data_IF_505554869580
#
_entry.id   IF_505554869580
#
_cell.length_a   1.000
_cell.length_b   1.000
_cell.length_c   1.000
_cell.angle_alpha   90.00
_cell.angle_beta   90.00
_cell.angle_gamma   90.00
#
_symmetry.space_group_name_H-M   'P 1'
#
loop_
_entity.id
_entity.type
_entity.pdbx_description
1 polymer ?
#
# COMPACT_ATOMS: atom_id res chain seq x y z
N UNK A 1 12.01 -27.45 -0.99
CA UNK A 1 12.75 -26.14 0.04
C UNK A 1 13.91 -26.23 0.84
N UNK A 2 13.40 -27.42 2.14
CA UNK A 2 14.07 -26.95 3.32
C UNK A 2 15.56 -27.59 3.33
N UNK A 3 16.00 -28.22 2.08
CA UNK A 3 16.86 -29.12 2.25
C UNK A 3 18.26 -28.76 1.83
N UNK A 4 18.31 -27.27 1.54
CA UNK A 4 19.32 -26.42 1.18
C UNK A 4 19.89 -25.34 2.47
N UNK A 5 19.35 -25.73 3.93
CA UNK A 5 19.61 -24.80 4.81
C UNK A 5 20.01 -25.98 5.70
N UNK A 6 20.89 -26.48 5.43
CA UNK A 6 21.79 -27.44 6.55
C UNK A 6 22.01 -26.78 7.86
N UNK A 7 22.32 -26.35 9.13
CA UNK A 7 22.35 -25.48 9.66
C UNK A 7 24.06 -25.25 10.43
N UNK A 8 24.67 -25.95 10.00
CA UNK A 8 25.96 -26.02 9.42
C UNK A 8 26.41 -24.99 8.71
N UNK A 9 25.70 -24.76 7.62
CA UNK A 9 26.09 -24.32 6.46
C UNK A 9 25.08 -22.68 6.94
N UNK A 10 24.29 -23.08 7.74
CA UNK A 10 23.76 -21.30 8.12
C UNK A 10 24.48 -20.56 9.45
N UNK A 11 25.07 -21.00 10.21
CA UNK A 11 25.96 -21.10 11.09
C UNK A 11 27.63 -20.58 10.42
N UNK A 12 27.96 -21.04 9.70
CA UNK A 12 28.82 -20.43 8.56
C UNK A 12 28.73 -19.07 7.73
N UNK A 13 27.48 -18.78 7.20
CA UNK A 13 27.87 -17.90 6.77
C UNK A 13 26.79 -16.60 7.83
N UNK A 14 26.15 -16.85 8.98
CA UNK A 14 25.63 -15.81 9.94
C UNK A 14 26.78 -15.73 10.75
N UNK A 15 27.18 -16.41 11.50
CA UNK A 15 28.41 -16.72 12.62
C UNK A 15 27.56 -16.69 13.73
N UNK A 16 25.74 -17.40 13.52
CA UNK A 16 24.98 -17.37 14.63
C UNK A 16 25.07 -19.03 14.98
N UNK A 17 25.60 -19.50 16.05
CA UNK A 17 25.76 -21.13 16.27
C UNK A 17 24.14 -21.72 16.50
N UNK A 18 24.50 -23.19 15.79
CA UNK A 18 23.59 -23.64 15.31
C UNK A 18 22.48 -23.94 16.73
N UNK A 19 23.20 -24.36 17.51
CA UNK A 19 22.71 -24.37 19.29
C UNK A 19 21.75 -23.57 19.50
N UNK A 20 22.07 -22.17 18.94
CA UNK A 20 21.04 -20.57 19.49
C UNK A 20 20.02 -20.66 18.22
N UNK A 21 20.34 -20.78 16.87
CA UNK A 21 19.20 -20.83 15.89
C UNK A 21 18.05 -22.40 16.57
N UNK A 22 18.67 -23.73 16.82
CA UNK A 22 17.79 -24.22 17.07
C UNK A 22 16.71 -24.10 18.38
N UNK A 23 17.78 -23.19 19.42
CA UNK A 23 16.85 -22.59 20.54
C UNK A 23 15.95 -21.75 20.26
N UNK A 24 16.02 -20.69 19.79
CA UNK A 24 14.98 -19.86 19.35
C UNK A 24 13.89 -20.42 18.50
N UNK A 25 14.03 -21.50 17.44
CA UNK A 25 12.93 -21.99 16.91
C UNK A 25 12.13 -22.83 17.61
N UNK A 26 12.62 -23.41 18.85
CA UNK A 26 11.87 -24.42 19.80
C UNK A 26 10.94 -23.01 20.89
N UNK A 27 11.90 -22.12 20.84
CA UNK A 27 11.45 -21.47 22.38
C UNK A 27 9.98 -20.57 21.44
N UNK A 28 10.57 -20.29 19.94
CA UNK A 28 9.21 -19.55 19.19
C UNK A 28 7.91 -20.59 19.28
N UNK A 29 8.34 -21.80 18.62
CA UNK A 29 7.19 -22.55 18.50
C UNK A 29 6.93 -23.11 19.41
N UNK A 30 6.86 -23.23 20.73
CA UNK A 30 6.39 -23.17 22.38
C UNK A 30 5.80 -22.03 22.70
N UNK A 31 6.06 -21.01 22.63
CA UNK A 31 5.21 -19.85 23.10
C UNK A 31 4.17 -19.81 22.39
N UNK A 32 3.38 -19.54 23.03
CA UNK A 32 1.63 -19.09 22.08
C UNK A 32 0.87 -18.65 23.11
N UNK A 33 0.21 -17.77 22.53
CA UNK A 33 0.51 -16.93 21.30
C UNK A 33 1.89 -16.11 20.83
N UNK A 34 2.33 -16.36 19.21
CA UNK A 34 3.72 -15.47 19.40
C UNK A 34 3.21 -14.62 18.04
N UNK A 35 4.43 -13.83 18.11
CA UNK A 35 4.03 -12.82 17.14
C UNK A 35 5.59 -12.21 16.35
N UNK A 36 5.80 -12.17 15.37
CA UNK A 36 6.69 -11.46 14.34
C UNK A 36 6.86 -10.20 14.11
N UNK A 37 7.21 -9.46 14.58
CA UNK A 37 7.54 -8.01 13.65
C UNK A 37 8.56 -7.43 13.18
N UNK A 38 8.69 -7.39 12.13
CA UNK A 38 9.92 -7.47 11.16
C UNK A 38 9.78 -6.09 10.52
N UNK A 39 10.87 -5.30 9.84
CA UNK A 39 11.15 -4.38 8.97
C UNK A 39 12.27 -4.76 7.73
N UNK A 40 11.98 -5.12 6.33
CA UNK A 40 12.60 -5.82 5.42
C UNK A 40 12.82 -4.36 4.26
N UNK A 41 12.26 -3.21 4.69
CA UNK A 41 12.13 -2.42 3.64
C UNK A 41 13.64 -2.00 2.84
N UNK A 42 14.96 -2.08 4.06
CA UNK A 42 16.16 -1.62 3.55
C UNK A 42 16.91 -2.81 2.88
N UNK A 43 16.15 -3.89 2.51
CA UNK A 43 16.92 -4.97 1.72
C UNK A 43 16.49 -4.74 0.77
N UNK A 44 17.61 -5.20 -0.39
CA UNK A 44 17.07 -5.76 -1.95
C UNK A 44 15.76 -6.41 -2.32
N UNK A 45 15.00 -6.12 -3.43
CA UNK A 45 13.99 -6.56 -3.12
C UNK A 45 13.67 -8.20 -3.55
N UNK A 46 14.53 -8.50 -3.99
CA UNK A 46 14.52 -10.21 -3.96
C UNK A 46 14.86 -11.19 -2.57
N UNK A 47 15.59 -10.21 -2.06
CA UNK A 47 16.08 -10.91 -0.49
C UNK A 47 15.07 -10.46 0.28
N UNK A 48 14.07 -9.58 -0.31
CA UNK A 48 13.18 -8.79 0.99
C UNK A 48 11.48 -10.26 0.65
N UNK A 49 11.38 -10.27 -0.62
CA UNK A 49 10.61 -11.40 -0.91
C UNK A 49 10.85 -12.36 -0.65
N UNK A 50 12.15 -12.88 -0.19
CA UNK A 50 12.49 -14.56 0.39
C UNK A 50 12.06 -14.58 2.01
N UNK A 51 12.71 -13.37 2.65
CA UNK A 51 12.94 -13.10 3.74
C UNK A 51 11.68 -13.05 4.35
N UNK A 52 10.02 -12.51 3.66
CA UNK A 52 9.08 -12.23 4.25
C UNK A 52 8.13 -13.82 3.87
N UNK A 53 8.58 -14.27 2.89
CA UNK A 53 7.75 -15.78 2.84
C UNK A 53 8.64 -16.78 3.84
N UNK A 54 9.61 -16.84 4.66
CA UNK A 54 10.01 -17.11 5.06
C UNK A 54 9.28 -17.41 6.82
N UNK A 55 9.36 -16.06 6.79
CA UNK A 55 8.53 -15.43 8.44
C UNK A 55 7.36 -16.10 8.07
N UNK A 56 6.55 -15.58 7.09
CA UNK A 56 4.98 -16.49 7.07
C UNK A 56 4.89 -18.23 6.86
N UNK A 57 5.87 -18.52 6.27
CA UNK A 57 6.28 -19.86 6.52
C UNK A 57 6.57 -20.63 7.85
N UNK A 58 7.17 -19.86 8.89
CA UNK A 58 7.84 -19.95 10.13
C UNK A 58 6.26 -19.94 10.89
N UNK A 59 5.33 -18.53 11.05
CA UNK A 59 4.38 -18.16 11.66
C UNK A 59 3.12 -19.77 11.41
N UNK A 60 3.15 -20.00 9.98
CA UNK A 60 2.31 -21.21 9.47
C UNK A 60 2.57 -22.48 10.13
N UNK A 61 3.65 -22.52 10.04
CA UNK A 61 4.12 -24.11 10.52
C UNK A 61 3.70 -23.83 12.35
N UNK A 62 4.21 -22.78 12.58
CA UNK A 62 3.90 -22.67 14.44
C UNK A 62 2.35 -22.24 14.31
N UNK A 63 1.77 -22.69 13.82
CA UNK A 63 0.02 -22.44 14.21
C UNK A 63 -0.10 -20.70 14.59
N UNK A 64 0.23 -19.80 14.36
CA UNK A 64 0.89 -18.07 14.76
C UNK A 64 0.10 -17.24 13.60
N UNK A 65 -0.84 -17.92 12.89
CA UNK A 65 -1.93 -16.90 11.99
C UNK A 65 -3.18 -17.61 12.16
N UNK A 66 -3.39 -16.14 11.98
CA UNK A 66 -5.48 -16.32 12.60
C UNK A 66 -6.00 -16.50 14.11
N UNK A 67 -5.13 -16.19 15.07
CA UNK A 67 -4.94 -16.21 16.37
C UNK A 67 -4.97 -14.75 16.82
N UNK A 68 -6.13 -14.69 17.59
CA UNK A 68 -5.57 -13.45 18.92
C UNK A 68 -3.95 -13.21 19.52
N UNK A 69 -3.67 -11.87 19.19
CA UNK A 69 -2.22 -12.00 20.01
C UNK A 69 -1.33 -12.73 19.22
N UNK A 70 -1.28 -12.93 17.94
CA UNK A 70 -0.87 -13.58 17.19
C UNK A 70 -0.78 -13.27 15.61
N UNK A 71 0.80 -13.40 14.83
CA UNK A 71 0.69 -13.35 13.28
C UNK A 71 1.99 -12.69 12.89
N UNK A 72 1.76 -11.67 12.09
CA UNK A 72 3.15 -11.18 11.29
C UNK A 72 2.38 -9.67 11.29
N UNK A 73 3.64 -8.86 11.34
CA UNK A 73 3.06 -6.78 11.41
C UNK A 73 4.74 -6.62 10.92
N UNK A 74 4.47 -6.34 9.55
CA UNK A 74 5.20 -5.72 8.59
C UNK A 74 5.38 -4.38 9.25
N UNK A 75 6.44 -3.86 9.54
CA UNK A 75 6.88 -2.20 10.38
C UNK A 75 7.24 -1.97 8.58
N UNK A 76 5.81 -1.01 8.20
CA UNK A 76 6.43 -0.12 7.00
C UNK A 76 6.46 1.30 6.99
N UNK A 77 6.70 1.86 6.22
CA UNK A 77 7.29 3.29 6.00
C UNK A 77 5.90 4.52 5.63
N UNK A 78 4.61 3.91 5.63
CA UNK A 78 3.21 4.62 5.83
C UNK A 78 2.56 4.21 6.80
N UNK A 79 2.04 5.14 7.44
CA UNK A 79 1.04 5.31 8.62
C UNK A 79 -0.64 4.77 8.35
N UNK A 80 -0.61 4.46 7.16
CA UNK A 80 -1.73 3.73 6.28
C UNK A 80 -1.50 2.97 5.61
N UNK A 81 -0.31 1.77 5.36
CA UNK A 81 0.16 1.07 4.53
C UNK A 81 -1.35 0.05 4.48
N UNK A 82 -1.77 -0.39 5.41
CA UNK A 82 -2.48 -1.29 5.58
C UNK A 82 -4.14 -0.92 5.02
N UNK A 83 -4.18 -0.13 5.42
CA UNK A 83 -5.88 1.33 4.76
C UNK A 83 -5.66 1.17 3.33
N UNK A 84 -4.36 1.58 2.84
CA UNK A 84 -4.52 1.87 1.27
C UNK A 84 -4.62 0.59 0.76
N UNK A 85 -4.02 -1.06 1.37
CA UNK A 85 -4.24 -2.25 0.53
C UNK A 85 -5.44 -2.36 1.01
N UNK A 86 -5.98 -2.37 2.10
CA UNK A 86 -7.90 -2.82 1.95
C UNK A 86 -8.46 -2.48 1.14
N UNK A 87 -8.39 -0.98 0.48
CA UNK A 87 -9.29 -0.26 -0.07
C UNK A 87 -8.60 -0.73 -1.57
N UNK A 88 -7.68 -1.27 -2.00
CA UNK A 88 -7.38 -1.63 -3.38
C UNK A 88 -6.23 -0.93 -3.99
N UNK A 89 -5.27 0.09 -3.41
CA UNK A 89 -4.62 1.18 -3.89
C UNK A 89 -3.12 -0.01 -3.73
N UNK A 90 -3.03 -0.81 -4.59
CA UNK A 90 -2.60 -1.90 -5.10
C UNK A 90 -2.53 -2.23 -6.49
N UNK A 91 -1.54 -2.86 -7.53
CA UNK A 91 -1.75 -2.96 -8.93
C UNK A 91 -2.82 -4.84 -8.94
N UNK A 92 -2.80 -5.21 -7.91
CA UNK A 92 -3.01 -6.72 -7.61
C UNK A 92 -4.43 -7.00 -7.40
N UNK A 93 -4.82 -6.08 -6.33
CA UNK A 93 -6.04 -6.30 -5.70
C UNK A 93 -6.93 -4.96 -5.73
N UNK A 94 -8.13 -5.63 -5.46
CA UNK A 94 -9.20 -4.66 -5.57
C UNK A 94 -9.77 -4.35 -3.82
N UNK A 95 -10.45 -3.49 -3.48
CA UNK A 95 -11.11 -3.21 -2.36
C UNK A 95 -11.37 -4.51 -1.87
N UNK A 96 -10.79 -4.91 -0.09
CA UNK A 96 -11.17 -6.02 0.01
C UNK A 96 -10.06 -7.14 -0.39
N UNK A 97 -9.40 -6.77 -0.33
CA UNK A 97 -7.80 -7.92 -0.72
C UNK A 97 -8.45 -9.16 -1.88
N UNK A 98 -9.45 -8.32 -2.74
CA UNK A 98 -9.85 -9.42 -4.08
C UNK A 98 -8.81 -9.45 -4.85
N UNK A 99 -8.50 -10.64 -4.93
CA UNK A 99 -7.58 -10.73 -6.61
C UNK A 99 -8.35 -10.41 -7.48
N UNK A 100 -7.32 -8.83 -8.31
CA UNK A 100 -7.87 -8.97 -9.72
C UNK A 100 -8.20 -9.96 -10.80
N UNK A 101 -7.47 -11.34 -10.56
CA UNK A 101 -7.64 -12.09 -11.81
C UNK A 101 -8.76 -13.11 -11.37
N UNK A 102 -9.75 -12.70 -10.21
CA UNK A 102 -10.80 -13.85 -9.81
C UNK A 102 -11.92 -13.06 -10.13
N UNK A 103 -12.19 -13.87 -11.43
CA UNK A 103 -14.27 -13.12 -12.22
C UNK A 103 -15.14 -13.05 -10.92
N UNK A 104 -15.01 -13.43 -10.14
CA UNK A 104 -16.40 -13.24 -9.13
C UNK A 104 -15.66 -12.03 -7.87
N UNK A 105 -14.07 -12.06 -8.07
CA UNK A 105 -13.77 -10.72 -7.18
C UNK A 105 -14.30 -9.64 -8.02
N UNK A 106 -13.71 -9.69 -9.71
CA UNK A 106 -14.38 -8.45 -9.99
C UNK A 106 -15.57 -7.95 -10.36
N UNK A 107 -16.21 -8.71 -10.75
CA UNK A 107 -17.86 -8.60 -11.05
C UNK A 107 -18.57 -8.22 -9.29
N UNK A 108 -18.31 -8.34 -8.34
CA UNK A 108 -18.87 -7.70 -7.19
C UNK A 108 -18.46 -6.45 -7.32
N UNK A 109 -17.42 -6.04 -7.45
CA UNK A 109 -16.59 -4.51 -7.75
C UNK A 109 -17.62 -3.80 -8.78
N UNK A 110 -17.23 -4.80 -9.90
CA UNK A 110 -18.07 -4.34 -11.38
C UNK A 110 -19.15 -3.71 -10.82
N UNK A 111 -19.86 -4.66 -10.09
CA UNK A 111 -21.36 -4.42 -9.89
C UNK A 111 -22.25 -3.44 -8.91
N UNK A 112 -20.99 -3.04 -8.01
CA UNK A 112 -21.00 -2.27 -7.12
C UNK A 112 -20.86 -0.15 -7.59
N UNK A 113 -19.91 -0.08 -8.42
CA UNK A 113 -19.52 0.68 -9.33
C UNK A 113 -20.03 1.00 -10.65
N UNK A 114 -20.95 -0.06 -11.03
CA UNK A 114 -21.86 0.02 -12.58
C UNK A 114 -20.50 0.38 -13.39
N UNK A 115 -19.28 -0.53 -13.10
CA UNK A 115 -18.42 -0.48 -14.32
C UNK A 115 -17.76 -1.91 -14.95
N UNK A 116 -16.63 -1.28 -15.75
CA UNK A 116 -15.84 -2.86 -15.87
C UNK A 116 -14.54 -2.75 -15.29
N UNK A 117 -14.51 -3.75 -14.73
CA UNK A 117 -13.21 -3.84 -14.14
C UNK A 117 -12.06 -4.92 -15.23
N UNK A 118 -11.15 -4.26 -15.60
CA UNK A 118 -10.33 -5.03 -16.40
C UNK A 118 -9.07 -6.34 -15.57
N UNK A 119 -9.28 -7.48 -16.22
CA UNK A 119 -8.84 -8.54 -15.46
C UNK A 119 -7.15 -8.76 -15.27
N UNK A 120 -6.19 -7.61 -15.99
CA UNK A 120 -5.01 -7.69 -15.79
C UNK A 120 -4.53 -6.54 -14.64
N UNK A 121 -3.52 -7.08 -14.04
CA UNK A 121 -2.37 -6.55 -13.20
C UNK A 121 -2.34 -4.74 -13.50
N UNK A 122 -2.27 -3.91 -12.93
CA UNK A 122 -1.55 -2.50 -13.34
C UNK A 122 -0.24 -2.60 -13.04
N UNK A 123 0.37 -1.20 -13.10
CA UNK A 123 2.12 -1.33 -13.01
C UNK A 123 2.27 -1.17 -11.46
N UNK A 124 2.89 -1.96 -11.16
CA UNK A 124 3.29 -1.26 -9.45
C UNK A 124 4.18 -0.28 -9.36
N UNK A 125 4.88 0.45 -8.57
CA UNK A 125 5.53 1.54 -7.85
C UNK A 125 6.98 0.94 -8.15
N UNK A 126 7.30 -0.24 -8.18
CA UNK A 126 8.79 -0.48 -8.38
C UNK A 126 8.69 -1.22 -9.93
N UNK A 127 7.74 -1.04 -10.63
CA UNK A 127 8.19 -1.26 -11.84
C UNK A 127 7.74 0.20 -12.84
N UNK A 128 7.44 0.98 -12.36
CA UNK A 128 6.99 2.21 -13.03
C UNK A 128 8.27 2.68 -13.74
N UNK A 129 8.83 2.88 -13.26
CA UNK A 129 10.53 3.24 -13.69
C UNK A 129 10.57 2.86 -15.31
N UNK A 130 10.85 1.31 -15.46
CA UNK A 130 11.13 0.46 -16.35
C UNK A 130 9.66 0.27 -17.38
N UNK A 131 8.51 0.56 -16.66
CA UNK A 131 6.88 0.75 -17.69
C UNK A 131 7.35 2.39 -18.74
N UNK A 132 7.75 3.03 -17.62
CA UNK A 132 8.32 4.39 -18.54
C UNK A 132 9.25 4.19 -19.43
N UNK A 133 10.60 3.66 -19.29
CA UNK A 133 11.18 3.59 -20.07
C UNK A 133 11.01 2.55 -21.38
N UNK A 134 10.07 1.84 -21.17
CA UNK A 134 9.44 0.94 -22.41
C UNK A 134 8.46 1.56 -23.28
N UNK A 135 8.03 2.97 -22.82
CA UNK A 135 7.15 3.54 -23.76
C UNK A 135 5.66 3.33 -23.49
N UNK A 136 5.74 2.06 -22.00
CA UNK A 136 4.25 1.74 -21.88
C UNK A 136 3.40 2.46 -21.07
N UNK A 137 4.17 3.58 -20.47
CA UNK A 137 3.32 4.35 -19.65
C UNK A 137 3.96 6.00 -20.28
N UNK A 138 2.64 6.31 -20.97
CA UNK A 138 2.95 7.89 -21.27
C UNK A 138 2.68 9.38 -20.65
N UNK A 139 1.77 9.06 -19.81
CA UNK A 139 1.01 10.03 -18.71
C UNK A 139 1.08 9.57 -17.33
N UNK A 140 1.52 10.07 -16.69
CA UNK A 140 1.36 9.98 -15.15
C UNK A 140 0.42 11.00 -14.21
N UNK A 141 -0.50 10.62 -13.17
CA UNK A 141 -0.50 11.65 -12.31
C UNK A 141 0.23 10.82 -10.92
N UNK A 142 0.85 11.62 -10.22
CA UNK A 142 1.67 11.15 -9.15
C UNK A 142 0.86 11.84 -7.69
N UNK A 143 0.13 11.25 -6.75
CA UNK A 143 -0.27 11.56 -5.54
C UNK A 143 0.74 11.31 -4.42
N UNK A 144 1.02 12.43 -3.97
CA UNK A 144 2.41 12.05 -3.00
C UNK A 144 2.84 13.10 -1.77
N UNK A 145 2.47 12.37 -0.85
CA UNK A 145 3.22 13.60 0.76
C UNK A 145 4.00 12.63 1.09
N UNK A 146 5.25 12.31 -0.04
CA UNK A 146 6.35 12.07 0.49
C UNK A 146 6.62 10.78 -0.30
N UNK A 147 6.78 10.71 -1.55
CA UNK A 147 7.54 9.74 -1.91
C UNK A 147 8.74 8.26 -1.22
N UNK A 148 8.04 7.58 -0.92
CA UNK A 148 8.68 6.67 -0.48
C UNK A 148 9.69 5.96 -1.11
N UNK A 149 10.52 6.51 -1.93
CA UNK A 149 11.40 5.86 -2.64
C UNK A 149 12.54 5.80 -1.91
N UNK A 150 13.63 4.65 -1.90
CA UNK A 150 15.00 4.79 -1.82
C UNK A 150 16.10 5.32 -2.45
N UNK A 151 16.88 6.48 -2.02
CA UNK A 151 17.35 7.35 -2.54
C UNK A 151 17.97 7.29 -4.24
N UNK A 152 18.30 5.78 -4.29
CA UNK A 152 18.29 5.26 -5.75
C UNK A 152 17.12 5.26 -6.51
N UNK A 153 15.81 4.61 -6.24
CA UNK A 153 14.91 4.52 -6.83
C UNK A 153 14.31 5.51 -7.51
N UNK A 154 14.45 6.87 -6.25
CA UNK A 154 14.07 8.23 -6.26
C UNK A 154 14.49 9.12 -7.86
N UNK A 155 15.88 8.28 -7.88
CA UNK A 155 16.78 9.14 -9.10
C UNK A 155 16.32 8.52 -10.43
N UNK A 156 16.42 7.30 -10.28
CA UNK A 156 16.17 6.68 -11.37
C UNK A 156 14.64 6.68 -11.99
N UNK A 157 13.72 6.64 -11.03
CA UNK A 157 12.43 6.93 -11.77
C UNK A 157 12.24 9.38 -12.04
N UNK A 158 12.96 9.78 -11.17
CA UNK A 158 13.24 11.40 -11.36
C UNK A 158 13.19 11.25 -12.92
N UNK A 159 14.54 10.40 -13.34
CA UNK A 159 14.94 10.44 -14.91
C UNK A 159 14.04 10.10 -15.72
N UNK A 160 13.60 9.23 -15.23
CA UNK A 160 12.12 8.24 -15.83
C UNK A 160 11.16 9.30 -16.43
N UNK A 161 11.06 9.62 -15.54
CA UNK A 161 9.64 10.72 -15.61
C UNK A 161 9.75 12.07 -16.33
N UNK A 162 10.89 12.64 -16.54
CA UNK A 162 11.47 13.53 -17.75
C UNK A 162 11.04 12.72 -19.03
N UNK A 163 10.67 11.87 -19.23
CA UNK A 163 10.43 10.94 -20.67
C UNK A 163 9.00 11.06 -20.79
N UNK A 164 8.14 11.52 -19.81
CA UNK A 164 7.05 11.11 -20.05
C UNK A 164 6.18 12.45 -21.28
N UNK A 165 5.25 12.13 -21.69
CA UNK A 165 4.09 13.12 -22.48
C UNK A 165 3.84 14.07 -21.72
N UNK A 166 3.18 13.67 -20.33
CA UNK A 166 2.13 14.73 -19.68
C UNK A 166 2.51 13.70 -18.15
N UNK A 167 3.09 14.48 -17.29
CA UNK A 167 3.41 14.72 -15.80
C UNK A 167 2.67 15.43 -14.78
N UNK A 168 1.46 14.76 -14.15
CA UNK A 168 0.93 15.33 -13.10
C UNK A 168 1.24 15.46 -11.62
N UNK A 169 1.73 16.19 -10.86
CA UNK A 169 1.78 16.20 -9.38
C UNK A 169 1.27 16.32 -9.13
N UNK A 170 0.50 16.06 -7.38
CA UNK A 170 -0.54 16.45 -6.45
C UNK A 170 0.24 16.31 -5.36
N UNK A 171 0.85 17.52 -4.57
CA UNK A 171 1.51 17.09 -3.35
C UNK A 171 1.49 18.60 -2.64
N UNK A 172 1.92 18.25 -1.18
CA UNK A 172 1.40 19.33 -0.16
C UNK A 172 2.98 20.65 -0.32
N UNK A 173 3.49 19.64 -0.62
CA UNK A 173 5.26 20.25 -0.37
C UNK A 173 5.70 20.56 -2.38
N UNK A 174 6.46 21.28 -2.14
CA UNK A 174 7.81 21.41 -3.61
C UNK A 174 8.75 20.05 -3.43
N UNK A 175 8.90 19.51 -4.49
CA UNK A 175 9.94 18.94 -4.73
C UNK A 175 10.84 18.91 -5.88
N UNK A 176 11.91 18.05 -6.19
CA UNK A 176 12.24 17.74 -7.68
C UNK A 176 11.10 17.20 -8.54
N UNK A 177 10.26 16.25 -7.99
CA UNK A 177 9.30 15.76 -8.79
C UNK A 177 8.32 17.07 -9.42
N UNK A 178 8.09 17.70 -8.38
CA UNK A 178 6.90 19.31 -8.83
C UNK A 178 7.84 20.03 -9.61
N UNK A 179 9.07 20.21 -9.66
CA UNK A 179 10.12 20.93 -10.34
C UNK A 179 9.79 20.42 -12.13
N UNK A 180 9.65 19.16 -12.60
CA UNK A 180 9.67 18.49 -13.25
C UNK A 180 8.06 18.54 -14.39
N UNK A 181 7.30 18.81 -13.45
CA UNK A 181 5.74 18.38 -13.92
C UNK A 181 5.08 19.07 -14.87
N UNK A 182 4.24 18.89 -16.03
CA UNK A 182 3.76 19.74 -16.48
C UNK A 182 2.09 20.56 -16.00
N UNK A 183 2.36 19.97 -15.04
CA UNK A 183 0.94 20.69 -14.21
C UNK A 183 1.17 20.15 -12.59
N UNK A 184 1.33 21.18 -11.84
CA UNK A 184 1.50 20.81 -10.05
C UNK A 184 -0.03 21.00 -9.63
N UNK A 185 -1.18 19.97 -8.65
CA UNK A 185 -2.03 20.40 -8.08
C UNK A 185 -1.71 20.50 -6.52
N UNK A 186 -2.16 21.41 -6.04
CA UNK A 186 -1.46 21.42 -4.95
C UNK A 186 -2.49 20.73 -3.55
N UNK A 187 -2.18 20.10 -2.80
CA UNK A 187 -2.77 18.71 -2.00
C UNK A 187 -2.77 19.30 0.04
N UNK A 188 -3.25 18.71 0.37
CA UNK A 188 -4.12 19.29 1.74
C UNK A 188 -2.70 17.88 2.47
N UNK A 189 -2.02 18.72 3.58
CA UNK A 189 -1.66 17.66 4.26
C UNK A 189 -2.32 17.05 5.13
N UNK A 190 -1.77 15.63 5.29
CA UNK A 190 -2.69 15.38 6.83
C UNK A 190 -3.38 15.68 7.70
N UNK A 191 -2.63 16.93 8.41
CA UNK A 191 -2.96 17.66 9.54
C UNK A 191 -4.27 18.70 9.35
N UNK A 192 -4.02 18.94 7.46
CA UNK A 192 -5.39 19.70 7.47
C UNK A 192 -6.60 18.81 7.11
N UNK A 193 -6.94 17.54 6.43
CA UNK A 193 -7.61 16.74 6.10
C UNK A 193 -8.08 15.75 7.15
N UNK A 194 -9.55 15.23 6.48
CA UNK A 194 -9.99 14.29 7.69
C UNK A 194 -9.61 13.18 6.54
N UNK A 195 -9.84 11.82 7.43
CA UNK A 195 -9.84 10.49 6.87
C UNK A 195 -9.69 9.41 7.69
N UNK A 196 -9.55 8.04 7.54
CA UNK A 196 -8.99 6.66 8.69
C UNK A 196 -7.57 6.71 8.04
N UNK A 197 -6.99 6.34 9.14
CA UNK A 197 -5.81 5.37 9.35
C UNK A 197 -6.11 3.72 9.54
N UNK A 198 -5.75 2.68 8.92
CA UNK A 198 -5.40 1.34 9.36
C UNK A 198 -4.52 0.95 9.91
N UNK A 199 -4.28 0.93 10.95
CA UNK A 199 -2.95 0.48 11.77
C UNK A 199 -2.82 -0.71 11.72
N UNK A 200 -1.50 -1.25 12.21
CA UNK A 200 -0.95 -2.77 12.02
C UNK A 200 -2.13 -3.76 12.68
N UNK A 201 -2.58 -3.35 13.88
CA UNK A 201 -3.49 -4.08 14.44
C UNK A 201 -4.58 -4.27 13.88
N UNK A 202 -4.95 -3.78 12.74
CA UNK A 202 -6.29 -3.68 11.91
C UNK A 202 -7.29 -2.67 12.27
N UNK A 203 -7.00 -1.78 13.09
CA UNK A 203 -7.91 -0.99 14.04
C UNK A 203 -7.80 0.64 13.01
N UNK A 204 -9.36 0.89 12.81
CA UNK A 204 -9.72 1.64 11.68
C UNK A 204 -9.93 2.73 12.70
N UNK A 205 -8.95 3.88 12.28
CA UNK A 205 -8.65 5.39 13.00
C UNK A 205 -9.51 6.57 12.47
N UNK A 206 -9.88 7.21 12.65
CA UNK A 206 -10.80 8.61 12.83
C UNK A 206 -9.75 9.27 12.55
N UNK A 207 -9.02 10.13 11.79
CA UNK A 207 -8.03 11.51 11.48
C UNK A 207 -9.25 12.32 11.26
N UNK A 208 -8.90 13.31 12.01
CA UNK A 208 -9.35 14.89 12.17
C UNK A 208 -8.54 16.13 12.10
N UNK A 209 -8.82 16.88 11.08
CA UNK A 209 -7.80 18.03 10.83
C UNK A 209 -7.83 18.79 12.05
N UNK A 210 -6.08 18.65 12.58
CA UNK A 210 -5.78 19.23 13.34
C UNK A 210 -5.55 21.05 13.68
N UNK A 211 -5.92 21.44 11.81
CA UNK A 211 -5.10 22.84 11.11
C UNK A 211 -6.44 22.78 10.45
N UNK A 212 -7.02 24.23 10.07
CA UNK A 212 -7.26 24.60 9.13
C UNK A 212 -6.51 24.26 7.67
N UNK A 213 -7.24 24.64 6.39
CA UNK A 213 -6.72 24.41 5.00
C UNK A 213 -5.67 25.85 4.89
N UNK A 214 -4.57 25.97 4.56
CA UNK A 214 -3.63 26.96 4.46
C UNK A 214 -3.45 26.71 2.91
N UNK A 215 -3.63 28.27 2.29
CA UNK A 215 -3.49 28.22 0.61
C UNK A 215 -4.46 27.56 -0.12
N UNK A 216 -4.38 27.20 -1.33
CA UNK A 216 -5.14 26.38 -2.30
C UNK A 216 -4.79 24.85 -2.03
N UNK A 217 -5.02 24.54 -1.15
CA UNK A 217 -4.78 23.17 -0.89
C UNK A 217 -6.06 22.55 -0.96
N UNK A 218 -6.28 21.48 -1.63
CA UNK A 218 -7.63 20.68 -2.36
C UNK A 218 -7.10 19.13 -1.66
N UNK A 219 -8.03 18.71 -1.31
CA UNK A 219 -7.96 17.26 -0.41
C UNK A 219 -8.17 15.82 -1.77
N UNK A 220 -7.57 15.10 -1.73
CA UNK A 220 -6.90 14.42 -3.24
C UNK A 220 -7.83 13.64 -3.23
N UNK A 221 -9.08 13.38 -2.78
CA UNK A 221 -9.98 12.91 -3.37
C UNK A 221 -11.33 13.75 -4.22
N UNK A 222 -10.88 15.39 -3.49
CA UNK A 222 -12.00 16.18 -4.34
C UNK A 222 -11.06 16.32 -5.92
N UNK A 223 -10.28 16.61 -5.56
CA UNK A 223 -9.34 16.72 -7.02
C UNK A 223 -9.41 15.21 -7.96
N UNK A 224 -9.64 14.46 -7.29
CA UNK A 224 -9.85 13.00 -8.38
C UNK A 224 -11.30 13.05 -8.73
N UNK A 225 -11.80 13.55 -8.25
CA UNK A 225 -13.26 13.76 -8.72
C UNK A 225 -13.56 14.42 -9.87
N UNK A 226 -13.21 15.55 -9.12
CA UNK A 226 -13.07 16.65 -10.30
C UNK A 226 -12.56 16.74 -11.68
N UNK A 227 -11.57 15.31 -11.20
CA UNK A 227 -11.46 15.60 -12.71
C UNK A 227 -11.82 14.72 -13.52
N UNK A 228 -12.47 12.94 -13.03
CA UNK A 228 -13.01 12.28 -13.27
C UNK A 228 -14.59 13.04 -14.11
N UNK A 229 -14.83 13.39 -13.06
CA UNK A 229 -16.35 14.33 -13.94
C UNK A 229 -15.83 15.12 -15.30
N UNK A 230 -14.62 15.64 -15.01
CA UNK A 230 -14.10 16.65 -16.62
C UNK A 230 -14.01 15.52 -17.68
N UNK A 231 -13.41 14.19 -17.27
CA UNK A 231 -13.37 13.31 -18.15
C UNK A 231 -14.91 12.82 -18.37
N UNK A 232 -15.60 13.30 -18.23
CA UNK A 232 -17.05 12.57 -18.30
C UNK A 232 -17.34 11.40 -17.32
N UNK A 233 -17.05 11.06 -16.23
CA UNK A 233 -16.48 9.92 -15.54
C UNK A 233 -18.61 10.23 -14.45
N UNK A 234 -19.13 9.14 -14.50
CA UNK A 234 -20.56 9.21 -13.49
C UNK A 234 -20.24 8.50 -12.31
N UNK A 235 -20.70 8.94 -10.82
CA UNK A 235 -20.83 8.22 -9.48
C UNK A 235 -19.58 9.01 -9.03
N UNK A 236 -19.05 10.20 -9.04
CA UNK A 236 -17.96 10.73 -8.58
C UNK A 236 -19.01 12.53 -8.07
N UNK A 237 -19.80 12.56 -7.65
CA UNK A 237 -20.41 13.78 -6.83
C UNK A 237 -20.50 13.86 -5.90
N UNK A 238 -19.47 12.94 -5.17
CA UNK A 238 -18.96 13.45 -3.37
C UNK A 238 -18.98 14.72 -3.24
N UNK A 239 -19.71 15.21 -1.85
CA UNK A 239 -19.28 16.78 -1.26
C UNK A 239 -18.69 16.58 -0.42
N UNK A 240 -18.86 15.06 0.71
CA UNK A 240 -17.83 15.23 1.82
C UNK A 240 -16.96 13.54 1.48
N UNK A 241 -16.00 13.16 3.21
CA UNK A 241 -15.81 11.31 2.89
C UNK A 241 -16.52 10.75 2.93
N UNK A 242 -17.88 11.14 4.24
CA UNK A 242 -18.88 10.33 4.90
C UNK A 242 -19.30 9.02 3.25
N UNK A 243 -19.57 9.76 2.62
CA UNK A 243 -20.12 8.92 1.73
C UNK A 243 -19.35 8.08 0.76
N UNK A 244 -18.13 8.70 0.55
CA UNK A 244 -17.15 7.14 0.08
C UNK A 244 -16.39 6.38 1.21
N UNK A 245 -16.70 6.81 2.61
CA UNK A 245 -16.70 5.70 3.27
C UNK A 245 -17.70 4.95 3.45
N UNK A 246 -18.81 4.77 3.69
CA UNK A 246 -20.06 4.15 3.57
C UNK A 246 -20.34 3.18 2.55
N UNK A 247 -19.93 3.66 0.68
CA UNK A 247 -19.41 2.91 -0.21
C UNK A 247 -18.54 1.88 -0.31
N UNK A 248 -17.13 2.29 0.77
CA UNK A 248 -16.09 1.36 1.02
C UNK A 248 -16.26 0.41 1.73
N UNK A 249 -17.37 0.84 2.93
CA UNK A 249 -17.97 -0.35 3.53
C UNK A 249 -19.04 -1.05 2.68
N UNK A 250 -19.65 -1.21 1.83
CA UNK A 250 -20.39 -1.93 0.94
C UNK A 250 -19.72 -3.13 0.40
N UNK A 251 -18.37 -2.48 -0.58
CA UNK A 251 -17.35 -3.44 -1.00
C UNK A 251 -16.52 -4.18 0.15
N UNK A 252 -16.03 -3.90 0.79
CA UNK A 252 -14.70 -4.16 1.94
C UNK A 252 -15.73 -4.75 3.20
N UNK A 253 -15.76 -5.92 3.17
CA UNK A 253 -16.48 -6.82 4.25
C UNK A 253 -15.74 -6.59 5.54
N UNK A 254 -14.99 -6.47 5.58
CA UNK A 254 -14.43 -6.53 6.75
C UNK A 254 -14.35 -4.84 7.30
N UNK A 255 -14.85 -3.57 7.02
CA UNK A 255 -15.24 -2.61 7.25
C UNK A 255 -16.52 -2.30 7.57
N UNK A 256 -17.60 -3.63 7.26
CA UNK A 256 -19.40 -3.57 7.70
C UNK A 256 -19.36 -3.46 8.83
N UNK A 257 -20.35 -2.03 8.86
CA UNK A 257 -20.50 -1.24 10.33
C UNK A 257 -19.48 -0.27 10.63
N UNK A 258 -18.57 -0.02 10.36
CA UNK A 258 -18.30 1.43 10.53
C UNK A 258 -19.02 2.44 9.70
N UNK A 259 -18.18 3.51 10.34
CA UNK A 259 -19.02 5.14 10.24
C UNK A 259 -17.98 6.01 10.36
N UNK A 260 -17.89 6.94 10.06
CA UNK A 260 -17.21 8.04 10.50
C UNK A 260 -18.67 8.99 11.86
N UNK A 261 -19.31 8.57 12.17
CA UNK A 261 -20.47 8.94 13.30
C UNK A 261 -20.12 8.08 14.56
N UNK A 262 -19.23 7.15 14.69
CA UNK A 262 -18.91 6.31 16.00
C UNK A 262 -17.70 6.30 16.37
#
# INVERSE_FOLDING_TARGET
AIWGFALIQVERVTGVPQGQIRAAAREFAASKPAAILYALETLPRAIREECSRALVNLALVTGNVGKKSAGLFPLLTGANDQGSRDVGCAPDFLPGHRNLTSEQGRQRVADAWNAQIPPFRGVGALDITSAINDGKVKALQVISNNPNFTNGELGDFLEAAKSLDFLVVQDAFSSELTEIADVVLPSQTFAERRGTYTNLERRVQLLRPALGVKGDGEADWRTICQIAQRMGASGFDYTEEDPIFDELNNIVRVYGGLSYRR
#
